data_IF_291515808375
#
_entry.id   IF_291515808375
#
_cell.length_a   1.000
_cell.length_b   1.000
_cell.length_c   1.000
_cell.angle_alpha   90.00
_cell.angle_beta   90.00
_cell.angle_gamma   90.00
#
_symmetry.space_group_name_H-M   'P 1'
#
loop_
_entity.id
_entity.type
_entity.pdbx_description
1 polymer ?
#
# COMPACT_ATOMS: atom_id res chain seq x y z
N UNK A 1 14.43 -0.91 0.07
CA UNK A 1 13.60 -1.51 -0.99
C UNK A 1 12.41 -0.33 -0.92
N UNK A 2 12.19 -0.12 -2.04
CA UNK A 2 11.71 0.92 -2.66
C UNK A 2 10.03 0.23 -2.76
N UNK A 3 8.77 0.62 -1.94
CA UNK A 3 7.28 0.03 -2.51
C UNK A 3 6.65 1.11 -2.68
N UNK A 4 6.07 1.04 -3.50
CA UNK A 4 4.04 1.59 -3.41
C UNK A 4 3.22 1.02 -2.79
N UNK A 5 2.73 1.34 -1.59
CA UNK A 5 1.78 0.27 -0.79
C UNK A 5 0.33 0.60 -1.20
N UNK A 6 -0.46 -0.45 -1.87
CA UNK A 6 -1.79 -0.72 -2.13
C UNK A 6 -2.17 -0.48 -1.00
N UNK A 7 -3.90 0.12 -0.51
CA UNK A 7 -4.90 0.17 -0.13
C UNK A 7 -5.15 -0.98 0.87
N UNK A 8 -5.20 -1.86 0.22
CA UNK A 8 -5.40 -3.26 0.93
C UNK A 8 -4.59 -3.67 1.85
N UNK A 9 -3.48 -3.43 2.05
CA UNK A 9 -2.35 -3.86 2.69
C UNK A 9 -2.84 -3.15 4.18
N UNK A 10 -3.18 -1.61 4.04
CA UNK A 10 -3.51 -0.90 5.51
C UNK A 10 -4.66 -1.68 5.82
N UNK A 11 -5.99 -2.20 5.18
CA UNK A 11 -6.71 -2.62 5.80
C UNK A 11 -6.38 -4.12 6.75
N UNK A 12 -5.80 -5.03 6.08
CA UNK A 12 -5.15 -5.85 6.25
C UNK A 12 -4.33 -5.82 7.58
N UNK A 13 -3.65 -4.43 7.85
CA UNK A 13 -2.72 -4.38 9.24
C UNK A 13 -3.92 -4.18 10.18
N UNK A 14 -5.02 -3.39 9.81
CA UNK A 14 -5.88 -3.22 10.85
C UNK A 14 -6.82 -4.25 10.93
N UNK A 15 -7.15 -5.19 10.19
CA UNK A 15 -8.01 -6.53 10.24
C UNK A 15 -6.94 -7.75 11.26
N UNK A 16 -6.31 -7.58 10.83
CA UNK A 16 -5.09 -8.72 10.99
C UNK A 16 -3.93 -8.22 11.85
N UNK A 17 -3.93 -8.08 13.38
CA UNK A 17 -2.92 -7.82 14.01
C UNK A 17 -1.42 -9.32 13.44
N UNK A 18 -0.13 -8.22 13.31
CA UNK A 18 1.01 -9.33 12.86
C UNK A 18 1.64 -8.96 12.15
N UNK A 19 2.47 -9.69 11.04
CA UNK A 19 3.33 -9.75 10.49
C UNK A 19 2.96 -8.13 9.41
N UNK A 20 1.97 -8.35 8.93
CA UNK A 20 1.84 -7.39 8.28
C UNK A 20 1.75 -6.10 8.52
N UNK A 21 1.80 -5.69 9.73
CA UNK A 21 1.77 -4.62 10.66
C UNK A 21 3.27 -4.77 10.93
N UNK A 22 3.96 -5.36 11.19
CA UNK A 22 5.85 -5.13 11.53
C UNK A 22 6.03 -5.09 10.15
N UNK A 23 5.77 -5.12 8.78
CA UNK A 23 6.36 -5.16 7.81
C UNK A 23 6.35 -3.60 7.60
N UNK A 24 4.96 -2.83 7.86
CA UNK A 24 5.19 -1.22 7.19
C UNK A 24 5.47 -0.38 8.51
N UNK A 25 6.12 -0.85 9.68
CA UNK A 25 6.85 -0.18 10.20
C UNK A 25 8.93 -0.84 10.17
N UNK A 26 8.66 -1.56 9.42
CA UNK A 26 10.26 -2.08 9.15
C UNK A 26 10.97 -0.76 8.61
N UNK A 27 12.12 -0.97 8.80
CA UNK A 27 13.31 -0.13 8.48
C UNK A 27 13.88 -0.44 7.35
N UNK A 28 13.64 -1.83 6.57
CA UNK A 28 13.98 -2.32 5.82
C UNK A 28 12.92 -1.93 4.28
N UNK A 29 11.84 -1.55 4.72
CA UNK A 29 10.95 -1.17 3.32
C UNK A 29 11.21 0.67 3.79
N UNK A 30 11.01 1.04 2.16
CA UNK A 30 10.59 2.66 2.25
C UNK A 30 9.45 2.40 1.60
N UNK A 31 9.00 2.99 2.13
CA UNK A 31 7.12 3.22 1.50
C UNK A 31 6.51 4.37 1.05
N UNK A 32 5.59 3.93 0.07
CA UNK A 32 5.16 5.18 -0.77
C UNK A 32 3.90 4.78 -1.10
N UNK A 33 3.04 6.53 -1.43
CA UNK A 33 1.44 6.37 -1.29
C UNK A 33 1.26 7.61 -1.92
N UNK A 34 -0.16 7.27 -2.93
CA UNK A 34 -0.53 9.01 -3.60
C UNK A 34 -1.40 9.24 -2.46
N UNK A 35 -1.76 10.35 -1.78
CA UNK A 35 -1.87 11.06 -1.47
C UNK A 35 -3.45 10.97 -1.19
N UNK A 36 -4.36 10.56 -2.36
CA UNK A 36 -5.67 10.22 -2.35
C UNK A 36 -5.83 8.78 -1.55
N UNK A 37 -4.73 8.11 -0.74
CA UNK A 37 -5.05 6.70 0.10
C UNK A 37 -5.29 7.12 0.99
N UNK A 38 -5.14 7.94 1.82
CA UNK A 38 -5.73 8.70 3.25
C UNK A 38 -6.42 9.34 3.52
N UNK A 39 -7.12 9.90 2.19
CA UNK A 39 -8.59 9.94 2.12
C UNK A 39 -9.70 9.07 1.83
N UNK A 40 -9.46 7.75 1.13
CA UNK A 40 -10.03 7.04 0.99
C UNK A 40 -9.83 6.14 2.36
N UNK A 41 -9.19 6.18 2.97
CA UNK A 41 -8.99 5.29 4.23
C UNK A 41 -9.92 6.26 5.19
N UNK A 42 -9.57 7.18 5.38
CA UNK A 42 -10.35 7.95 6.35
C UNK A 42 -11.88 7.93 6.00
N UNK A 43 -11.91 7.86 4.67
CA UNK A 43 -13.58 7.71 4.28
C UNK A 43 -14.44 6.78 4.50
N UNK A 44 -13.86 5.33 4.98
CA UNK A 44 -14.35 4.04 5.43
C UNK A 44 -14.35 3.94 6.90
N UNK A 45 -13.48 5.27 7.68
CA UNK A 45 -13.37 4.96 9.05
C UNK A 45 -14.45 4.14 10.10
N UNK A 46 -15.83 4.60 9.72
CA UNK A 46 -16.69 3.54 10.07
C UNK A 46 -16.72 2.52 10.17
N UNK A 47 -16.61 2.03 8.76
CA UNK A 47 -16.74 0.51 8.34
C UNK A 47 -15.67 0.14 9.08
N UNK A 48 -14.30 0.57 8.94
CA UNK A 48 -13.26 -0.09 9.53
C UNK A 48 -13.73 -0.17 10.80
N UNK A 49 -13.98 0.60 11.75
CA UNK A 49 -14.11 0.47 13.08
C UNK A 49 -14.86 -0.23 13.42
N UNK A 50 -15.72 -0.67 12.87
CA UNK A 50 -16.70 -1.91 12.68
C UNK A 50 -16.38 -3.18 12.84
N UNK A 51 -15.53 -3.22 11.39
CA UNK A 51 -15.10 -4.38 10.98
C UNK A 51 -13.80 -5.38 11.94
N UNK A 52 -13.23 -4.00 12.67
CA UNK A 52 -12.10 -4.52 12.99
C UNK A 52 -11.88 -4.46 14.91
N UNK A 53 -13.03 -3.90 15.16
CA UNK A 53 -13.58 -3.49 16.59
C UNK A 53 -12.90 -2.84 17.20
N UNK A 54 -12.44 -1.97 16.21
CA UNK A 54 -11.32 -0.53 17.52
C UNK A 54 -11.93 0.44 17.36
N UNK A 55 -11.93 0.91 18.43
CA UNK A 55 -12.29 2.66 18.71
C UNK A 55 -11.58 3.55 18.11
N UNK A 56 -12.19 4.41 17.63
CA UNK A 56 -11.65 5.97 17.15
C UNK A 56 -10.55 6.17 17.39
N UNK A 57 -9.89 6.55 18.73
CA UNK A 57 -8.82 6.41 19.41
C UNK A 57 -7.54 5.68 19.09
N UNK A 58 -7.75 4.27 18.86
CA UNK A 58 -6.81 3.08 18.18
C UNK A 58 -7.04 3.61 16.50
N UNK A 59 -7.89 3.58 16.03
CA UNK A 59 -8.04 3.95 14.46
C UNK A 59 -6.98 4.96 14.46
N UNK A 60 -6.67 6.39 14.95
CA UNK A 60 -5.87 7.41 15.26
C UNK A 60 -4.46 7.38 15.18
N UNK A 61 -4.41 6.13 16.61
CA UNK A 61 -3.16 6.05 16.80
C UNK A 61 -2.61 5.41 15.73
N UNK A 62 -3.19 4.22 14.40
CA UNK A 62 -2.89 3.48 13.72
C UNK A 62 -2.49 4.75 12.01
N UNK A 63 -3.37 5.55 12.34
CA UNK A 63 -3.34 6.56 11.26
C UNK A 63 -1.88 7.57 11.57
N UNK A 64 -2.07 7.78 12.32
CA UNK A 64 -0.66 9.07 12.87
C UNK A 64 0.62 7.60 12.46
N UNK A 65 1.12 6.19 13.06
CA UNK A 65 1.63 5.65 12.77
C UNK A 65 2.13 5.47 10.87
N UNK A 66 1.42 5.42 10.44
CA UNK A 66 1.40 5.14 8.82
C UNK A 66 1.34 6.23 8.27
N UNK A 67 1.05 7.13 8.77
CA UNK A 67 1.92 8.85 7.78
C UNK A 67 3.12 9.33 8.31
N UNK A 68 3.40 8.95 9.36
CA UNK A 68 5.03 8.78 9.83
C UNK A 68 5.96 7.84 8.99
N UNK A 69 5.34 6.15 8.53
CA UNK A 69 5.70 5.38 7.61
C UNK A 69 6.47 5.38 6.11
N UNK A 70 4.91 6.19 5.69
CA UNK A 70 4.90 6.46 4.53
C UNK A 70 4.42 7.60 3.65
N UNK A 71 5.23 7.99 3.01
CA UNK A 71 5.60 9.02 2.14
C UNK A 71 4.89 9.39 0.95
N UNK A 72 4.11 10.34 1.35
CA UNK A 72 2.77 10.65 0.61
C UNK A 72 3.34 11.21 -0.57
N UNK A 73 2.91 10.97 -1.98
CA UNK A 73 3.30 11.67 -2.93
C UNK A 73 1.94 12.46 -3.95
N UNK A 74 2.19 13.58 -3.86
CA UNK A 74 1.30 14.56 -4.39
C UNK A 74 0.51 14.33 -5.81
N UNK A 75 -0.70 14.39 -6.07
CA UNK A 75 -1.10 14.18 -7.43
C UNK A 75 -0.55 14.58 -8.98
N UNK A 76 0.48 15.67 -8.48
CA UNK A 76 0.87 16.05 -9.21
C UNK A 76 2.22 15.83 -9.90
N UNK A 77 2.76 14.87 -8.94
CA UNK A 77 4.11 14.10 -9.40
C UNK A 77 3.45 13.26 -9.98
N UNK A 78 2.50 12.32 -9.78
CA UNK A 78 1.81 11.04 -10.27
C UNK A 78 1.39 11.20 -11.63
N UNK A 79 0.83 12.71 -11.80
CA UNK A 79 -0.54 13.03 -13.29
C UNK A 79 0.67 12.68 -14.52
N UNK A 80 2.00 12.83 -14.62
CA UNK A 80 2.62 12.54 -15.91
C UNK A 80 3.00 11.24 -15.99
N UNK A 81 2.30 10.38 -15.49
CA UNK A 81 2.78 8.65 -16.17
C UNK A 81 1.78 8.03 -15.71
N UNK A 82 0.48 8.95 -15.95
CA UNK A 82 -1.48 8.20 -15.83
C UNK A 82 -1.13 7.71 -17.29
N UNK A 83 -1.19 7.85 -17.87
CA UNK A 83 -1.33 7.81 -19.02
C UNK A 83 -0.71 6.11 -19.63
N UNK A 84 0.82 6.45 -19.36
CA UNK A 84 1.65 4.92 -19.56
C UNK A 84 0.99 4.03 -18.71
N UNK A 85 0.30 4.11 -17.46
CA UNK A 85 0.15 3.38 -16.00
C UNK A 85 -1.45 3.04 -16.61
N UNK A 86 -2.20 3.73 -17.35
CA UNK A 86 -3.14 3.69 -17.94
C UNK A 86 -3.46 2.03 -19.11
N UNK A 87 -1.90 2.30 -19.74
CA UNK A 87 -1.59 1.05 -21.12
C UNK A 87 -1.53 -0.24 -20.54
N UNK A 88 -1.20 -0.18 -19.04
CA UNK A 88 -0.78 -2.35 -18.41
C UNK A 88 -1.58 -2.05 -16.83
N UNK A 89 -2.43 -0.94 -17.09
CA UNK A 89 -3.41 -1.34 -15.85
C UNK A 89 -4.60 -2.30 -16.11
N UNK A 90 -4.87 -3.31 -15.59
CA UNK A 90 -5.90 -4.56 -15.30
C UNK A 90 -7.17 -4.05 -14.95
N UNK A 91 -7.51 -2.56 -13.94
CA UNK A 91 -8.31 -2.05 -13.44
C UNK A 91 -8.07 -0.70 -13.27
N UNK A 92 -8.92 0.00 -13.55
CA UNK A 92 -8.84 1.67 -13.48
C UNK A 92 -8.21 1.93 -12.17
N UNK A 93 -8.56 1.24 -11.22
CA UNK A 93 -8.61 1.49 -9.41
C UNK A 93 -6.99 1.36 -8.88
N UNK A 94 -6.16 0.73 -10.37
CA UNK A 94 -4.90 0.09 -10.06
C UNK A 94 -4.28 1.09 -10.78
N UNK A 95 -4.87 2.12 -11.48
CA UNK A 95 -3.89 2.81 -12.44
C UNK A 95 -2.75 4.09 -12.11
N UNK A 96 -3.62 4.62 -10.65
CA UNK A 96 -2.76 5.41 -9.78
C UNK A 96 -1.74 4.75 -9.00
N UNK A 97 -1.57 3.80 -8.66
CA UNK A 97 -0.71 2.94 -8.03
C UNK A 97 0.66 2.52 -8.77
N UNK A 98 -0.06 1.90 -9.97
CA UNK A 98 0.75 1.88 -11.18
C UNK A 98 2.05 3.11 -12.07
N UNK A 99 0.82 4.13 -11.67
CA UNK A 99 1.23 5.85 -12.21
C UNK A 99 2.58 5.97 -10.95
N UNK A 100 2.34 5.70 -10.13
CA UNK A 100 3.59 6.19 -8.69
C UNK A 100 4.50 4.93 -8.94
N UNK A 101 4.15 3.94 -9.04
CA UNK A 101 5.36 3.13 -8.97
C UNK A 101 6.16 3.37 -10.27
N UNK A 102 5.94 3.47 -11.43
CA UNK A 102 6.47 4.02 -13.13
C UNK A 102 7.71 5.70 -12.37
N UNK A 103 6.57 6.69 -11.95
CA UNK A 103 7.42 7.92 -11.63
C UNK A 103 8.37 7.42 -10.68
N UNK A 104 8.30 6.74 -9.76
CA UNK A 104 9.33 6.40 -8.73
C UNK A 104 10.42 5.13 -9.16
N UNK A 105 10.02 4.45 -9.78
CA UNK A 105 10.82 3.26 -10.59
C UNK A 105 11.05 2.57 -9.19
N UNK A 106 9.85 2.25 -8.94
CA UNK A 106 9.74 0.78 -7.62
C UNK A 106 8.49 0.34 -8.12
N UNK A 107 8.68 -1.35 -6.96
CA UNK A 107 7.77 -2.06 -7.56
C UNK A 107 6.39 -1.60 -6.23
N UNK A 108 5.70 -2.69 -5.94
CA UNK A 108 4.33 -2.09 -5.47
C UNK A 108 4.38 -3.42 -4.58
N UNK A 109 3.48 -2.82 -3.30
CA UNK A 109 3.22 -4.02 -2.50
C UNK A 109 1.45 -4.12 -2.20
N UNK A 110 0.85 -5.20 -2.88
CA UNK A 110 -0.30 -5.51 -2.88
C UNK A 110 -0.42 -6.84 -2.95
N UNK A 111 -1.76 -7.83 -2.13
CA UNK A 111 -1.83 -8.69 -2.10
C UNK A 111 -3.12 -9.04 -2.90
N UNK A 112 -3.16 -8.04 -4.32
CA UNK A 112 -4.51 -8.36 -5.22
C UNK A 112 -3.84 -9.28 -6.34
N UNK A 113 -4.22 -10.14 -6.43
CA UNK A 113 -3.70 -11.38 -7.36
C UNK A 113 -3.98 -11.11 -8.79
N UNK A 114 -5.10 -10.46 -8.82
CA UNK A 114 -5.52 -10.29 -10.60
C UNK A 114 -4.28 -8.84 -10.91
N UNK A 115 -4.04 -7.94 -10.40
CA UNK A 115 -3.17 -7.06 -10.29
C UNK A 115 -1.65 -7.40 -10.23
N UNK A 116 -1.23 -8.50 -9.94
CA UNK A 116 -0.04 -9.03 -9.69
C UNK A 116 -0.02 -9.88 -11.46
N UNK A 117 -1.07 -10.51 -11.59
CA UNK A 117 -1.44 -11.61 -13.17
C UNK A 117 -1.58 -11.10 -14.16
N UNK A 118 -2.20 -9.72 -14.02
CA UNK A 118 -2.62 -9.08 -15.26
C UNK A 118 -1.76 -8.35 -16.03
N UNK A 119 -0.91 -7.67 -15.18
CA UNK A 119 0.38 -7.23 -15.98
C UNK A 119 1.48 -8.12 -15.70
N UNK A 120 2.94 -7.68 -16.31
CA UNK A 120 4.07 -7.72 -16.06
C UNK A 120 4.98 -7.14 -16.05
N UNK A 121 5.04 -5.82 -15.84
CA UNK A 121 5.76 -4.49 -16.37
C UNK A 121 5.95 -3.95 -14.62
N UNK A 122 5.42 -3.85 -13.94
CA UNK A 122 5.60 -3.68 -12.78
C UNK A 122 5.88 -5.19 -11.47
N UNK A 123 6.46 -4.99 -10.47
CA UNK A 123 6.69 -6.33 -10.24
C UNK A 123 5.95 -6.20 -9.17
N UNK A 124 4.82 -6.67 -8.43
CA UNK A 124 4.17 -7.24 -7.48
C UNK A 124 4.19 -8.09 -6.05
N UNK A 125 4.86 -7.49 -5.33
CA UNK A 125 5.29 -8.57 -4.05
C UNK A 125 4.17 -8.50 -3.29
N UNK A 126 3.37 -9.75 -2.86
CA UNK A 126 2.39 -9.98 -1.78
C UNK A 126 3.09 -10.07 -0.53
N UNK A 127 2.31 -9.60 0.72
CA UNK A 127 3.11 -9.40 1.92
C UNK A 127 3.66 -11.14 2.29
N UNK A 128 3.30 -12.04 1.80
CA UNK A 128 4.09 -13.74 2.07
C UNK A 128 5.50 -13.18 1.56
N UNK A 129 5.49 -12.91 -0.16
CA UNK A 129 6.68 -12.85 -0.42
C UNK A 129 7.60 -11.42 0.17
N UNK A 130 7.07 -10.35 0.53
CA UNK A 130 7.98 -9.60 1.38
C UNK A 130 8.75 -10.47 2.88
N UNK A 131 8.00 -10.83 3.40
CA UNK A 131 8.28 -11.87 4.78
C UNK A 131 9.54 -12.74 4.24
N UNK A 132 9.43 -13.44 3.60
CA UNK A 132 10.47 -14.04 3.23
C UNK A 132 11.95 -13.17 2.45
N UNK A 133 11.67 -12.07 1.60
CA UNK A 133 12.40 -11.02 1.25
C UNK A 133 13.15 -10.52 2.29
N UNK A 134 12.27 -9.91 3.28
CA UNK A 134 13.15 -9.18 4.40
C UNK A 134 13.48 -10.27 5.77
N UNK A 135 13.29 -11.44 5.73
CA UNK A 135 14.21 -12.03 6.36
C UNK A 135 13.07 -11.54 7.88
N UNK A 136 11.67 -11.55 7.59
CA UNK A 136 11.15 -11.20 9.32
C UNK A 136 10.82 -12.36 9.65
N UNK A 137 10.96 -13.50 8.73
CA UNK A 137 10.65 -14.45 9.70
C UNK A 137 12.14 -15.52 9.55
N UNK A 138 12.79 -15.43 11.15
CA UNK A 138 13.85 -16.60 11.15
C UNK A 138 13.46 -17.86 11.91
N UNK A 139 13.68 -18.62 11.11
CA UNK A 139 13.86 -19.98 11.44
C UNK A 139 14.72 -20.27 12.33
#
# INVERSE_FOLDING_TARGET
MKLVVDANILFSALIKEGLTAELLISDKLQLFAPEFLFTEFTKYKDLILKKTHRNEEEFNQFLEILKEQISIIPKKEIKPFINEADKISPDPKDTVYLALAIALKSDIWSNDKKLKQDQTKITIYSTEELIKKTDLIKT
#
